data_IF_147124400437
#
_entry.id   IF_147124400437
#
_cell.length_a   1.000
_cell.length_b   1.000
_cell.length_c   1.000
_cell.angle_alpha   90.00
_cell.angle_beta   90.00
_cell.angle_gamma   90.00
#
_symmetry.space_group_name_H-M   'P 1'
#
loop_
_entity.id
_entity.type
_entity.pdbx_description
1 polymer ?
#
# COMPACT_ATOMS: atom_id res chain seq x y z
N UNK A 1 -13.29 11.82 -15.96
CA UNK A 1 -13.52 11.95 -14.72
C UNK A 1 -14.64 12.52 -14.39
N UNK A 2 -15.33 13.40 -15.20
CA UNK A 2 -16.56 14.32 -14.90
C UNK A 2 -17.64 13.53 -15.44
N UNK A 3 -17.76 12.52 -16.07
CA UNK A 3 -18.80 12.26 -16.69
C UNK A 3 -18.37 10.76 -15.85
N UNK A 4 -17.73 10.30 -15.27
CA UNK A 4 -17.55 9.05 -14.37
C UNK A 4 -18.53 9.47 -13.13
N UNK A 5 -18.02 10.26 -12.21
CA UNK A 5 -18.45 11.17 -11.62
C UNK A 5 -19.98 11.57 -11.34
N UNK A 6 -20.60 11.90 -12.49
CA UNK A 6 -21.59 12.39 -12.94
C UNK A 6 -22.75 10.91 -13.02
N UNK A 7 -22.08 9.59 -13.17
CA UNK A 7 -22.73 8.46 -13.39
C UNK A 7 -22.43 7.53 -12.05
N UNK A 8 -21.59 7.90 -11.50
CA UNK A 8 -21.53 7.34 -9.76
C UNK A 8 -22.75 8.04 -8.92
N UNK A 9 -23.02 9.46 -8.71
CA UNK A 9 -24.01 10.17 -8.48
C UNK A 9 -25.30 9.57 -8.81
N UNK A 10 -25.63 9.77 -9.60
CA UNK A 10 -26.80 9.15 -10.75
C UNK A 10 -27.05 7.24 -9.81
N UNK A 11 -26.22 6.59 -9.80
CA UNK A 11 -26.23 5.73 -9.50
C UNK A 11 -26.11 5.73 -8.51
N UNK A 12 -25.74 6.12 -7.43
CA UNK A 12 -25.89 6.34 -5.67
C UNK A 12 -27.09 7.06 -5.45
N UNK A 13 -28.00 8.11 -5.89
CA UNK A 13 -29.00 8.21 -5.70
C UNK A 13 -30.05 6.99 -6.51
N UNK A 14 -29.75 6.44 -7.14
CA UNK A 14 -30.93 5.55 -7.67
C UNK A 14 -30.81 4.26 -6.37
N UNK A 15 -29.97 3.98 -5.60
CA UNK A 15 -30.51 2.94 -4.28
C UNK A 15 -30.29 3.54 -3.29
N UNK A 16 -30.76 4.90 -3.79
CA UNK A 16 -31.16 5.34 -2.40
C UNK A 16 -30.03 5.75 -1.33
N UNK A 17 -28.67 5.42 -1.59
CA UNK A 17 -28.01 6.45 -0.72
C UNK A 17 -27.77 7.69 -0.82
N UNK A 18 -27.32 8.23 0.40
CA UNK A 18 -27.24 9.86 0.66
C UNK A 18 -26.74 11.04 -0.31
N UNK A 19 -26.10 10.21 -1.58
CA UNK A 19 -25.14 10.95 -2.60
C UNK A 19 -23.99 11.31 -2.00
N UNK A 20 -23.40 11.05 -0.77
CA UNK A 20 -22.52 11.30 -0.38
C UNK A 20 -21.51 10.18 -0.65
N UNK A 21 -20.63 9.96 -1.97
CA UNK A 21 -19.74 9.34 -2.11
C UNK A 21 -19.07 9.99 -1.57
N UNK A 22 -18.20 9.28 -0.75
CA UNK A 22 -17.09 9.89 0.74
C UNK A 22 -16.78 11.02 0.32
N UNK A 23 -16.54 12.47 0.48
CA UNK A 23 -15.65 13.40 -0.13
C UNK A 23 -14.36 13.59 0.31
N UNK A 24 -13.77 12.78 0.73
CA UNK A 24 -12.48 12.24 0.95
C UNK A 24 -11.94 11.89 -0.28
N UNK A 25 -12.75 10.55 -1.16
CA UNK A 25 -12.33 10.29 -2.30
C UNK A 25 -11.93 11.20 -3.08
N UNK A 26 -13.41 11.89 -3.03
CA UNK A 26 -12.91 12.94 -4.75
C UNK A 26 -12.30 13.65 -3.90
N UNK A 27 -11.98 14.00 -3.13
CA UNK A 27 -10.77 15.49 -2.92
C UNK A 27 -9.47 14.80 -2.87
N UNK A 28 -9.11 13.75 -2.48
CA UNK A 28 -7.71 13.02 -2.82
C UNK A 28 -7.54 12.92 -4.32
N UNK A 29 -8.63 12.77 -5.22
CA UNK A 29 -8.17 12.44 -6.22
C UNK A 29 -7.87 13.95 -7.16
N UNK A 30 -8.45 14.70 -6.68
CA UNK A 30 -8.55 16.22 -7.07
C UNK A 30 -7.27 17.16 -6.38
N UNK A 31 -6.76 17.14 -5.09
CA UNK A 31 -5.62 17.70 -5.15
C UNK A 31 -4.13 16.61 -5.28
N UNK A 32 -4.20 15.45 -5.80
CA UNK A 32 -3.06 15.04 -6.53
C UNK A 32 -2.47 15.17 -7.72
N UNK A 33 -1.23 16.04 -8.34
CA UNK A 33 -1.39 16.27 -10.00
C UNK A 33 -0.41 14.98 -10.43
N UNK A 34 -0.06 14.10 -9.79
CA UNK A 34 0.36 12.92 -9.74
C UNK A 34 -0.73 11.71 -9.99
N UNK A 35 -1.93 12.22 -9.75
CA UNK A 35 -3.15 11.74 -10.35
C UNK A 35 -3.47 12.27 -11.28
N UNK A 36 -3.88 13.44 -11.37
CA UNK A 36 -4.25 13.79 -12.85
C UNK A 36 -3.63 13.83 -14.01
N UNK A 37 -1.94 13.35 -13.77
CA UNK A 37 -1.17 13.17 -14.47
C UNK A 37 -1.07 11.22 -15.00
N UNK A 38 -1.06 10.44 -13.99
CA UNK A 38 -1.91 9.51 -13.61
C UNK A 38 -2.75 8.65 -14.78
N UNK A 39 -3.77 9.45 -14.62
CA UNK A 39 -4.99 9.31 -15.13
C UNK A 39 -5.35 9.59 -16.29
N UNK A 40 -4.61 11.15 -16.76
CA UNK A 40 -4.43 11.56 -18.26
C UNK A 40 -3.77 10.59 -18.82
N UNK A 41 -2.52 10.06 -18.86
CA UNK A 41 -2.04 9.00 -19.58
C UNK A 41 -2.98 7.59 -19.53
N UNK A 42 -3.28 7.42 -18.44
CA UNK A 42 -4.28 6.32 -18.54
C UNK A 42 -5.47 6.15 -19.38
N UNK A 43 -6.19 6.97 -19.76
CA UNK A 43 -7.03 7.63 -20.87
C UNK A 43 -6.73 7.45 -21.98
N UNK A 44 -5.89 8.49 -22.28
CA UNK A 44 -4.84 8.30 -23.16
C UNK A 44 -4.60 6.91 -23.72
N UNK A 45 -3.91 6.06 -22.99
CA UNK A 45 -3.28 4.47 -23.49
C UNK A 45 -4.69 3.57 -23.08
N UNK A 46 -5.64 3.85 -22.48
CA UNK A 46 -7.12 2.71 -22.62
C UNK A 46 -7.75 3.36 -24.40
N UNK A 47 -7.87 4.65 -24.35
CA UNK A 47 -8.68 5.17 -25.86
C UNK A 47 -8.03 4.72 -26.95
N UNK A 48 -6.45 4.75 -26.72
CA UNK A 48 -5.54 4.41 -27.84
C UNK A 48 -5.62 2.76 -27.66
N UNK A 49 -5.56 1.71 -27.20
CA UNK A 49 -5.84 0.51 -26.74
C UNK A 49 -4.22 0.28 -26.46
N UNK A 50 -3.65 0.98 -26.43
CA UNK A 50 -2.09 0.84 -25.92
C UNK A 50 -1.90 0.05 -24.37
N UNK A 51 -2.80 0.15 -23.59
CA UNK A 51 -3.19 -0.17 -22.03
C UNK A 51 -3.97 -0.17 -21.55
N UNK A 52 -3.79 -1.33 -20.55
CA UNK A 52 -5.05 -1.69 -19.66
C UNK A 52 -5.29 -0.69 -18.29
N UNK A 53 -5.51 -0.67 -17.22
CA UNK A 53 -5.75 -0.67 -15.94
C UNK A 53 -4.62 -1.41 -15.06
N UNK A 54 -4.81 -2.04 -15.70
CA UNK A 54 -4.17 -3.69 -15.03
C UNK A 54 -2.43 -3.45 -15.08
N UNK A 55 -2.30 -3.23 -16.42
CA UNK A 55 -1.13 -2.93 -16.91
C UNK A 55 -0.17 -1.73 -16.54
N UNK A 56 -1.36 -0.94 -15.99
CA UNK A 56 -0.52 0.45 -15.13
C UNK A 56 -0.33 -0.21 -13.33
N UNK A 57 -1.61 -1.00 -13.28
CA UNK A 57 -1.36 -0.82 -11.95
C UNK A 57 -0.13 -2.09 -11.42
N UNK A 58 -0.09 -2.85 -12.53
CA UNK A 58 1.14 -3.69 -12.48
C UNK A 58 2.54 -3.42 -12.50
N UNK A 59 2.82 -2.24 -13.40
CA UNK A 59 3.87 -1.14 -13.61
C UNK A 59 4.41 -1.10 -12.51
N UNK A 60 3.76 0.04 -11.92
CA UNK A 60 3.46 0.57 -10.59
C UNK A 60 4.04 -0.20 -9.75
N UNK A 61 3.60 -1.58 -9.38
CA UNK A 61 3.76 -2.57 -8.45
C UNK A 61 5.43 -2.77 -8.76
N UNK A 62 5.38 -3.18 -10.19
CA UNK A 62 6.66 -3.76 -10.53
C UNK A 62 8.00 -2.46 -10.05
N UNK A 63 7.43 -1.66 -10.09
CA UNK A 63 8.44 -0.34 -9.59
C UNK A 63 9.26 -0.25 -8.20
N UNK A 64 7.40 0.06 -7.63
CA UNK A 64 7.78 -0.62 -6.11
C UNK A 64 8.46 -1.53 -5.14
N UNK A 65 8.04 -2.68 -5.98
CA UNK A 65 9.11 -3.91 -5.47
C UNK A 65 10.05 -3.72 -6.04
N UNK A 66 10.81 -3.11 -6.73
CA UNK A 66 11.92 -2.83 -7.26
C UNK A 66 13.08 -1.87 -6.41
N UNK A 67 12.17 -0.90 -6.52
CA UNK A 67 12.52 0.12 -5.47
C UNK A 67 12.96 -0.67 -3.96
N UNK A 68 11.70 -1.07 -3.21
CA UNK A 68 12.19 -1.79 -1.74
C UNK A 68 13.23 -2.30 -2.20
N UNK A 69 13.04 -3.51 -3.02
CA UNK A 69 14.46 -4.64 -3.11
C UNK A 69 15.95 -3.75 -3.19
N UNK A 70 15.92 -2.77 -3.74
CA UNK A 70 17.11 -2.15 -3.51
C UNK A 70 17.56 -1.53 -2.50
N UNK A 71 16.86 -0.86 -2.05
CA UNK A 71 16.30 -0.45 -0.29
C UNK A 71 16.63 -1.48 0.35
N UNK A 72 16.61 -2.51 0.59
CA UNK A 72 16.83 -4.01 1.37
C UNK A 72 18.22 -4.36 1.13
N UNK A 73 18.23 -4.37 -0.53
CA UNK A 73 19.99 -4.70 -0.23
C UNK A 73 21.18 -3.26 -0.07
N UNK A 74 20.52 -2.54 0.04
CA UNK A 74 20.92 -1.11 0.13
C UNK A 74 21.21 -1.00 2.00
N UNK A 75 20.49 -1.56 2.44
CA UNK A 75 20.26 -1.87 3.97
C UNK A 75 21.39 -3.02 4.33
N UNK A 76 21.49 -4.27 3.74
CA UNK A 76 22.09 -4.87 4.18
C UNK A 76 23.73 -4.70 3.56
N UNK A 77 23.76 -3.89 2.77
CA UNK A 77 25.70 -3.57 2.79
C UNK A 77 25.65 -2.52 2.97
N UNK A 78 25.02 -2.15 4.97
CA UNK A 78 25.59 -0.88 5.70
C UNK A 78 25.28 0.85 5.05
N UNK A 79 24.32 0.76 3.89
CA UNK A 79 24.34 1.81 2.67
C UNK A 79 23.49 3.20 2.53
N UNK A 80 22.65 2.51 3.96
CA UNK A 80 21.40 3.50 4.26
C UNK A 80 21.60 4.50 5.37
N UNK A 81 21.12 5.74 4.98
CA UNK A 81 21.40 7.16 5.27
C UNK A 81 20.03 7.61 6.19
N UNK A 82 18.80 7.03 5.85
CA UNK A 82 17.45 7.32 6.43
C UNK A 82 17.34 6.62 7.23
N UNK A 83 15.51 7.27 8.16
CA UNK A 83 15.20 6.37 9.64
C UNK A 83 14.11 5.76 8.90
N UNK A 84 13.51 5.71 7.90
CA UNK A 84 12.45 4.74 6.92
C UNK A 84 12.65 4.97 5.70
N UNK A 85 12.61 3.57 5.40
CA UNK A 85 12.17 3.22 3.87
C UNK A 85 10.96 3.07 3.32
N UNK A 86 10.56 3.04 2.25
CA UNK A 86 9.40 2.93 1.89
C UNK A 86 9.09 1.21 1.04
N UNK A 87 7.95 0.70 1.95
CA UNK A 87 7.56 -0.29 0.97
C UNK A 87 7.01 -0.09 0.02
N UNK A 88 5.98 0.42 -0.59
CA UNK A 88 4.93 0.63 -1.31
C UNK A 88 4.29 1.87 -1.19
N UNK A 89 3.37 2.15 -2.47
CA UNK A 89 2.36 2.78 -1.85
C UNK A 89 0.98 2.10 -1.24
N UNK A 90 0.03 2.81 -0.44
CA UNK A 90 -1.14 1.69 -0.39
C UNK A 90 -1.54 1.39 -1.47
N UNK A 91 -1.86 -0.25 -1.50
CA UNK A 91 -2.32 -1.04 -2.30
C UNK A 91 -4.05 -0.81 -2.03
N UNK A 92 -4.64 -1.41 -3.16
CA UNK A 92 -6.44 -1.26 -3.28
C UNK A 92 -7.21 -2.22 -2.68
N UNK A 93 -6.74 -2.89 -1.88
CA UNK A 93 -7.12 -3.69 -0.56
C UNK A 93 -7.06 -3.65 0.55
N UNK A 94 -5.81 -2.58 0.54
CA UNK A 94 -6.05 -1.34 2.12
C UNK A 94 -6.65 -0.48 2.13
N UNK A 95 -7.17 -0.22 1.05
CA UNK A 95 -8.18 1.31 0.66
C UNK A 95 -9.16 1.21 0.50
N UNK A 96 -9.69 -0.28 0.15
CA UNK A 96 -10.91 -0.90 0.51
C UNK A 96 -11.48 -0.88 1.76
N UNK A 97 -10.34 -1.26 2.83
CA UNK A 97 -10.77 -1.31 4.37
C UNK A 97 -10.20 0.09 5.41
N UNK A 98 -10.07 1.10 4.22
CA UNK A 98 -10.39 2.34 5.31
C UNK A 98 -8.97 2.72 4.82
N UNK A 99 -7.93 2.50 4.15
CA UNK A 99 -6.46 3.14 4.45
C UNK A 99 -6.64 4.28 3.31
N UNK A 100 -5.90 5.33 3.71
CA UNK A 100 -5.99 6.80 2.51
C UNK A 100 -4.72 6.43 1.88
N UNK A 101 -4.27 7.06 0.40
CA UNK A 101 -3.25 6.84 -0.59
C UNK A 101 -2.14 7.61 0.00
N UNK A 102 -1.76 6.57 0.96
CA UNK A 102 -0.24 7.24 1.52
C UNK A 102 0.98 6.31 1.23
N UNK A 103 1.93 6.30 1.51
CA UNK A 103 3.09 5.82 1.36
C UNK A 103 3.31 4.47 2.47
N UNK A 104 3.70 3.38 2.06
CA UNK A 104 3.82 2.68 3.25
C UNK A 104 5.26 2.51 3.26
N UNK A 105 5.59 2.44 4.50
CA UNK A 105 6.97 2.85 5.27
C UNK A 105 7.20 1.47 6.66
N UNK A 106 8.25 1.40 6.32
CA UNK A 106 8.99 0.59 7.60
C UNK A 106 10.10 1.50 8.07
N UNK A 107 9.93 1.28 9.11
CA UNK A 107 11.46 2.23 10.05
C UNK A 107 12.79 1.13 9.84
N UNK A 108 14.07 1.85 9.23
CA UNK A 108 15.50 0.97 9.63
C UNK A 108 15.56 0.26 10.93
N UNK A 109 15.15 0.68 12.23
CA UNK A 109 15.18 -0.06 13.38
C UNK A 109 14.59 -1.03 13.25
N UNK A 110 13.07 -1.47 12.49
CA UNK A 110 11.75 -2.68 12.45
C UNK A 110 12.22 -3.53 11.19
N UNK A 111 13.39 -2.63 10.61
CA UNK A 111 13.69 -3.44 9.15
C UNK A 111 15.00 -4.36 9.84
N UNK A 112 15.74 -3.64 10.68
CA UNK A 112 16.98 -4.43 11.08
C UNK A 112 16.35 -5.70 12.44
N UNK A 113 15.54 -5.15 12.65
CA UNK A 113 14.80 -6.56 13.98
C UNK A 113 14.76 -7.53 12.80
N UNK A 114 13.65 -7.56 12.20
CA UNK A 114 12.96 -8.58 11.19
C UNK A 114 14.60 -9.39 10.26
N UNK A 115 15.24 -8.78 9.91
CA UNK A 115 16.52 -8.62 9.00
C UNK A 115 17.26 -9.26 9.91
N UNK A 116 17.68 -8.75 11.04
CA UNK A 116 19.31 -8.97 11.57
C UNK A 116 18.94 -9.81 13.05
N UNK A 117 18.38 -9.37 14.04
CA UNK A 117 17.74 -9.40 15.18
C UNK A 117 17.14 -10.65 15.89
N UNK A 118 15.79 -10.43 15.62
CA UNK A 118 14.87 -11.34 16.00
C UNK A 118 14.18 -12.45 15.20
N UNK A 119 14.33 -12.13 13.65
CA UNK A 119 12.83 -12.76 13.00
C UNK A 119 14.39 -13.33 11.79
N UNK A 120 15.11 -14.07 12.25
CA UNK A 120 15.96 -14.56 11.12
C UNK A 120 15.28 -15.38 10.02
N UNK A 121 14.14 -15.92 10.51
CA UNK A 121 13.35 -16.41 9.60
C UNK A 121 12.82 -16.12 8.29
N UNK A 122 12.61 -14.60 8.33
CA UNK A 122 12.64 -13.91 7.22
C UNK A 122 13.86 -13.53 6.51
N UNK A 123 14.01 -13.87 5.00
CA UNK A 123 15.05 -13.65 4.57
C UNK A 123 14.80 -12.60 3.82
N UNK A 124 15.92 -11.75 3.48
CA UNK A 124 16.08 -10.68 2.80
C UNK A 124 15.40 -10.92 1.37
N UNK A 125 15.29 -11.96 0.43
CA UNK A 125 14.93 -12.68 -0.46
C UNK A 125 13.15 -12.76 -0.29
N UNK A 126 13.01 -13.14 0.69
CA UNK A 126 11.34 -13.07 1.61
C UNK A 126 11.02 -11.75 1.29
N UNK A 127 11.79 -10.63 2.46
CA UNK A 127 11.44 -9.44 2.70
C UNK A 127 10.94 -8.81 1.18
N UNK A 128 11.64 -8.91 0.31
CA UNK A 128 11.51 -8.27 -1.14
C UNK A 128 10.63 -8.62 -1.90
N UNK A 129 9.55 -9.90 -1.46
CA UNK A 129 8.46 -10.19 -2.09
C UNK A 129 7.18 -8.91 -0.95
N UNK A 130 6.93 -8.61 0.39
CA UNK A 130 6.18 -8.10 0.81
C UNK A 130 5.71 -7.07 -0.06
N UNK A 131 6.23 -6.19 -1.07
CA UNK A 131 4.76 -5.44 -1.58
C UNK A 131 4.31 -5.95 -2.05
N UNK A 132 4.43 -6.65 -3.55
CA UNK A 132 3.32 -7.66 -4.21
C UNK A 132 2.49 -8.57 -3.17
N UNK A 133 3.27 -9.11 -2.20
CA UNK A 133 2.14 -9.77 -1.05
C UNK A 133 1.02 -9.17 -0.56
N UNK A 134 1.44 -7.83 -0.16
CA UNK A 134 0.46 -6.81 0.10
C UNK A 134 -0.62 -6.09 -0.45
N UNK A 135 -0.48 -6.51 -2.24
CA UNK A 135 -1.72 -6.22 -3.15
C UNK A 135 -2.44 -7.47 -2.95
N UNK A 136 -2.39 -8.53 -2.46
CA UNK A 136 -3.36 -9.56 -2.19
C UNK A 136 -2.91 -10.46 -0.89
N UNK A 137 -3.47 -10.25 -0.13
CA UNK A 137 -3.20 -10.66 1.08
C UNK A 137 -4.53 -11.67 1.48
N UNK A 138 -3.91 -13.03 1.83
CA UNK A 138 -4.86 -13.75 2.68
C UNK A 138 -6.27 -13.07 3.50
N UNK A 139 -5.86 -12.50 4.56
CA UNK A 139 -6.51 -11.83 5.28
C UNK A 139 -6.21 -10.79 5.98
N UNK A 140 -7.17 -9.35 6.32
CA UNK A 140 -7.28 -8.20 7.13
C UNK A 140 -7.77 -8.29 7.96
N UNK A 141 -6.90 -8.22 9.59
CA UNK A 141 -7.99 -7.66 10.71
C UNK A 141 -7.80 -6.66 11.29
N UNK A 142 -8.86 -5.96 11.75
CA UNK A 142 -8.23 -4.98 13.01
C UNK A 142 -8.14 -5.31 14.12
N UNK A 143 -7.12 -4.57 14.92
CA UNK A 143 -6.86 -5.01 16.24
C UNK A 143 -6.90 -4.02 17.26
N UNK A 144 -6.76 -3.65 18.64
CA UNK A 144 -6.54 -2.65 19.07
C UNK A 144 -5.34 -2.50 20.04
N UNK A 145 -4.15 -1.81 19.94
CA UNK A 145 -3.70 -1.76 20.61
C UNK A 145 -3.49 -1.26 22.13
N UNK A 146 -3.22 -2.28 23.14
CA UNK A 146 -3.63 -2.37 24.35
C UNK A 146 -3.10 -0.90 25.01
N UNK A 147 -2.40 -0.10 24.45
CA UNK A 147 -2.02 1.23 25.41
C UNK A 147 -2.80 2.46 24.84
N UNK A 148 -2.98 2.46 24.04
CA UNK A 148 -3.81 3.96 23.62
C UNK A 148 -5.25 4.05 22.72
N UNK A 149 -5.60 2.79 22.84
CA UNK A 149 -6.53 2.27 21.80
C UNK A 149 -6.68 2.30 20.28
N UNK A 150 -5.44 2.39 20.16
CA UNK A 150 -5.60 2.81 18.23
C UNK A 150 -5.49 1.28 17.78
N UNK A 151 -6.68 1.74 16.63
CA UNK A 151 -6.84 0.97 15.97
C UNK A 151 -5.68 0.82 14.81
N UNK A 152 -5.26 -1.16 14.81
CA UNK A 152 -3.95 -1.38 13.82
C UNK A 152 -4.74 -2.65 12.88
N UNK A 153 -4.10 -2.41 11.88
CA UNK A 153 -4.54 -3.63 11.05
C UNK A 153 -3.66 -4.80 10.78
N UNK A 154 -3.97 -5.33 10.84
CA UNK A 154 -3.23 -7.09 10.55
C UNK A 154 -3.46 -7.70 9.60
N UNK A 155 -1.96 -7.78 8.55
CA UNK A 155 -2.28 -8.34 7.77
C UNK A 155 -1.63 -9.64 6.95
N UNK A 156 -2.48 -10.89 7.14
CA UNK A 156 -1.76 -12.21 6.64
C UNK A 156 -1.21 -12.05 5.23
N UNK A 157 -0.46 -12.81 5.11
CA UNK A 157 0.14 -13.18 3.66
C UNK A 157 0.73 -14.16 3.72
N UNK A 158 0.27 -14.86 2.08
CA UNK A 158 0.29 -15.94 1.74
C UNK A 158 2.25 -16.52 1.62
N UNK A 159 2.74 -15.43 1.78
CA UNK A 159 4.25 -16.01 2.19
C UNK A 159 4.68 -16.17 3.05
N UNK A 160 5.34 -17.31 2.96
CA UNK A 160 6.32 -18.22 4.31
C UNK A 160 7.22 -17.31 4.54
N UNK A 161 7.63 -18.05 5.95
CA UNK A 161 9.21 -17.84 6.43
C UNK A 161 10.22 -19.03 5.74
N UNK A 162 11.09 -18.89 5.91
CA UNK A 162 12.44 -19.85 6.13
C UNK A 162 11.81 -21.53 6.90
N UNK A 163 11.10 -21.62 8.02
CA UNK A 163 10.46 -22.41 8.37
C UNK A 163 9.14 -22.93 8.27
N UNK A 164 8.35 -22.27 6.92
CA UNK A 164 6.84 -22.62 6.51
C UNK A 164 6.33 -21.75 7.08
N UNK A 165 6.09 -21.05 8.36
CA UNK A 165 5.09 -20.29 9.05
C UNK A 165 4.67 -19.03 8.06
N UNK A 166 3.25 -18.41 8.38
CA UNK A 166 2.67 -17.98 7.51
C UNK A 166 3.52 -16.20 7.90
N UNK A 167 3.38 -15.18 7.20
CA UNK A 167 4.22 -13.79 7.72
C UNK A 167 3.01 -13.37 7.81
N UNK A 168 2.39 -12.14 9.31
CA UNK A 168 1.84 -11.77 9.59
C UNK A 168 2.67 -10.35 9.67
N UNK A 169 2.31 -9.14 8.51
CA UNK A 169 2.40 -7.97 8.72
C UNK A 169 1.50 -6.96 9.63
N UNK A 170 1.94 -6.41 10.74
CA UNK A 170 1.17 -5.77 11.94
C UNK A 170 1.31 -3.68 10.75
N UNK A 171 0.46 -3.36 10.49
CA UNK A 171 0.17 -1.69 10.30
C UNK A 171 -0.73 -1.05 10.94
N UNK A 172 0.15 0.49 11.52
CA UNK A 172 -0.59 1.26 12.08
C UNK A 172 -0.88 1.93 11.19
N UNK A 173 -2.10 2.35 11.36
CA UNK A 173 -2.88 3.11 9.90
C UNK A 173 -2.77 4.52 10.51
N UNK A 174 -1.93 4.92 11.88
CA UNK A 174 -1.40 6.16 12.22
C UNK A 174 -1.18 7.09 11.05
N UNK A 175 -1.46 8.06 10.74
CA UNK A 175 -0.74 9.39 9.97
C UNK A 175 0.21 9.81 10.46
N UNK A 176 1.41 9.10 10.48
CA UNK A 176 2.68 9.98 10.44
C UNK A 176 2.82 10.73 9.31
N UNK A 177 3.43 12.06 9.67
CA UNK A 177 3.27 13.43 8.80
C UNK A 177 3.37 13.15 7.43
N UNK A 178 3.74 12.11 6.70
CA UNK A 178 3.89 11.59 5.56
C UNK A 178 3.91 10.38 5.18
N UNK A 179 2.97 8.89 6.09
CA UNK A 179 2.99 8.02 5.36
C UNK A 179 2.05 6.98 6.89
N UNK A 180 2.14 5.79 6.21
CA UNK A 180 1.99 4.77 7.26
C UNK A 180 2.46 4.08 7.45
N UNK A 181 2.87 3.47 8.55
CA UNK A 181 4.31 2.81 9.65
C UNK A 181 3.39 1.22 9.68
N UNK A 182 4.43 0.53 8.70
CA UNK A 182 4.39 -0.68 8.70
C UNK A 182 5.58 -1.51 10.23
N UNK A 183 4.86 -1.97 11.17
CA UNK A 183 5.66 -2.58 12.55
C UNK A 183 6.28 -3.89 12.09
#
# INVERSE_FOLDING_TARGET
IQEWLAKVKETTDKIGGNGEVLPSVVNNIEESSTYHQMAGEYAHNVLSGKSTKKDMAERQLDADEKSFADSVDRFMAGKISTDTIQVMRTPLVMRLVGAEVLPVEISVSDLKKVLVDKHTDITPDIMKQIPRALTDPMMIFSTYSGKNGEVRKVIVLELKDKNGATIVVPMELERMSDGYKVN
#
